data_IF_946849499542
#
_entry.id   IF_946849499542
#
_cell.length_a   1.000
_cell.length_b   1.000
_cell.length_c   1.000
_cell.angle_alpha   90.00
_cell.angle_beta   90.00
_cell.angle_gamma   90.00
#
_symmetry.space_group_name_H-M   'P 1'
#
loop_
_entity.id
_entity.type
_entity.pdbx_description
1 polymer ?
#
# COMPACT_ATOMS: atom_id res chain seq x y z
N UNK A 1 1.38 14.12 -16.47
CA UNK A 1 1.18 15.40 -16.56
C UNK A 1 1.51 16.61 -15.51
N UNK A 2 2.59 17.54 -15.84
CA UNK A 2 3.39 18.35 -14.81
C UNK A 2 2.28 19.32 -14.49
N UNK A 3 1.66 19.97 -13.92
CA UNK A 3 0.49 21.11 -13.90
C UNK A 3 1.53 22.43 -13.55
N UNK A 4 1.26 23.65 -14.10
CA UNK A 4 2.27 24.51 -13.32
C UNK A 4 1.67 24.95 -11.89
N UNK A 5 2.38 25.94 -11.51
CA UNK A 5 2.10 25.91 -10.05
C UNK A 5 1.08 26.82 -9.84
N UNK A 6 0.76 28.22 -10.66
CA UNK A 6 -0.56 28.81 -11.12
C UNK A 6 -1.24 28.37 -11.68
N UNK A 7 -1.80 26.99 -12.03
CA UNK A 7 -2.22 26.55 -13.08
C UNK A 7 -4.06 26.97 -12.14
N UNK A 8 -4.11 27.05 -11.35
CA UNK A 8 -5.48 27.37 -10.77
C UNK A 8 -5.45 28.60 -9.90
N UNK A 9 -4.24 29.36 -10.62
CA UNK A 9 -4.79 30.93 -10.16
C UNK A 9 -6.06 31.90 -11.39
N UNK A 10 -6.26 31.45 -12.33
CA UNK A 10 -6.89 31.98 -13.46
C UNK A 10 -8.38 31.27 -13.15
N UNK A 11 -8.52 30.56 -12.42
CA UNK A 11 -10.34 29.98 -12.55
C UNK A 11 -11.05 31.04 -11.93
N UNK A 12 -12.23 30.49 -12.42
CA UNK A 12 -13.35 31.25 -12.11
C UNK A 12 -14.02 30.29 -10.92
N UNK A 13 -14.26 31.43 -9.52
CA UNK A 13 -15.08 31.01 -8.43
C UNK A 13 -15.79 29.57 -8.74
N UNK A 14 -16.95 29.73 -9.76
CA UNK A 14 -17.70 28.61 -9.57
C UNK A 14 -16.69 27.44 -10.12
N UNK A 15 -15.93 27.22 -10.94
CA UNK A 15 -14.91 26.61 -11.64
C UNK A 15 -14.37 26.13 -10.27
N UNK A 16 -14.10 26.84 -9.39
CA UNK A 16 -12.95 26.52 -8.35
C UNK A 16 -13.69 25.76 -7.49
N UNK A 17 -14.92 26.13 -6.93
CA UNK A 17 -15.74 25.15 -5.85
C UNK A 17 -16.26 24.09 -6.45
N UNK A 18 -16.22 24.02 -7.55
CA UNK A 18 -16.28 21.99 -8.54
C UNK A 18 -14.69 21.59 -7.86
N UNK A 19 -14.19 22.37 -8.18
CA UNK A 19 -12.49 21.57 -8.46
C UNK A 19 -12.09 20.92 -7.04
N UNK A 20 -12.68 21.98 -6.00
CA UNK A 20 -12.37 22.18 -4.71
C UNK A 20 -13.19 20.47 -4.23
N UNK A 21 -14.55 20.17 -4.67
CA UNK A 21 -15.30 19.35 -4.45
C UNK A 21 -14.57 18.23 -4.45
N UNK A 22 -14.36 18.08 -5.71
CA UNK A 22 -14.15 16.65 -6.73
C UNK A 22 -12.97 16.26 -6.33
N UNK A 23 -11.53 17.24 -5.41
CA UNK A 23 -10.90 17.24 -5.10
C UNK A 23 -10.85 16.66 -4.02
N UNK A 24 -11.52 16.99 -2.89
CA UNK A 24 -12.17 16.47 -1.65
C UNK A 24 -13.00 14.93 -1.96
N UNK A 25 -13.66 14.46 -2.88
CA UNK A 25 -14.16 13.39 -3.37
C UNK A 25 -12.97 12.71 -3.60
N UNK A 26 -12.21 12.85 -4.73
CA UNK A 26 -11.05 11.99 -5.19
C UNK A 26 -10.20 11.86 -3.77
N UNK A 27 -9.66 12.49 -2.86
CA UNK A 27 -8.92 12.53 -1.88
C UNK A 27 -9.53 11.26 -1.05
N UNK A 28 -10.83 11.23 -0.69
CA UNK A 28 -11.33 10.44 -0.17
C UNK A 28 -11.71 9.25 -0.18
N UNK A 29 -11.24 9.11 -1.74
CA UNK A 29 -11.94 7.70 -2.41
C UNK A 29 -10.74 6.96 -2.52
N UNK A 30 -9.31 7.93 -2.83
CA UNK A 30 -8.19 6.98 -2.95
C UNK A 30 -7.96 6.70 -1.23
N UNK A 31 -8.43 7.59 0.22
CA UNK A 31 -7.88 7.23 1.32
C UNK A 31 -8.65 5.86 1.42
N UNK A 32 -9.59 5.56 1.21
CA UNK A 32 -10.52 4.28 1.35
C UNK A 32 -10.12 3.11 0.58
N UNK A 33 -9.50 3.77 -1.02
CA UNK A 33 -8.64 2.48 -1.87
C UNK A 33 -7.42 2.06 -1.05
N UNK A 34 -6.38 3.44 -0.49
CA UNK A 34 -5.52 2.34 0.46
C UNK A 34 -5.45 1.74 1.86
N UNK A 35 -6.95 2.05 2.35
CA UNK A 35 -6.57 1.63 3.63
C UNK A 35 -7.53 -0.31 3.21
N UNK A 36 -8.20 -0.31 2.02
CA UNK A 36 -8.61 -1.24 1.50
C UNK A 36 -7.65 -2.26 0.62
N UNK A 37 -6.89 -1.64 0.62
CA UNK A 37 -5.20 -2.43 -0.15
C UNK A 37 -4.55 -2.87 1.28
N UNK A 38 -4.35 -1.86 2.12
CA UNK A 38 -3.89 -2.11 3.51
C UNK A 38 -4.37 -2.97 4.36
N UNK A 39 -5.55 -3.21 4.16
CA UNK A 39 -6.03 -4.51 5.11
C UNK A 39 -6.42 -5.90 3.90
N UNK A 40 -6.33 -5.87 3.01
CA UNK A 40 -5.97 -6.94 2.22
C UNK A 40 -4.12 -7.41 2.67
N UNK A 41 -3.59 -6.60 2.67
CA UNK A 41 -1.93 -6.78 2.88
C UNK A 41 -2.46 -7.47 4.30
N UNK A 42 -2.98 -7.25 5.10
CA UNK A 42 -2.92 -7.67 6.49
C UNK A 42 -3.72 -8.99 6.77
N UNK A 43 -4.71 -9.27 5.46
CA UNK A 43 -5.29 -10.66 5.54
C UNK A 43 -4.28 -11.38 5.38
N UNK A 44 -3.50 -11.32 4.40
CA UNK A 44 -2.38 -12.42 3.65
C UNK A 44 -1.53 -12.01 4.36
N UNK A 45 -1.00 -11.44 5.33
CA UNK A 45 0.55 -11.69 6.28
C UNK A 45 -0.63 -12.23 7.40
N UNK A 46 -1.53 -12.22 7.98
CA UNK A 46 -2.11 -13.36 8.57
C UNK A 46 -2.25 -15.26 8.54
N UNK A 47 -2.48 -14.71 6.87
CA UNK A 47 -2.92 -16.26 6.50
C UNK A 47 -1.38 -16.85 6.29
N UNK A 48 0.08 -16.09 6.04
CA UNK A 48 1.34 -16.52 6.25
C UNK A 48 1.59 -17.13 7.05
N UNK A 49 1.34 -16.25 8.35
CA UNK A 49 2.38 -16.45 9.64
C UNK A 49 1.53 -17.81 10.29
N UNK A 50 0.19 -17.83 10.28
CA UNK A 50 -0.58 -19.13 10.36
C UNK A 50 0.00 -20.41 9.77
N UNK A 51 0.10 -20.64 7.87
CA UNK A 51 0.78 -21.19 7.61
C UNK A 51 2.54 -21.40 8.12
N UNK A 52 3.20 -20.37 8.24
CA UNK A 52 4.75 -20.44 8.75
C UNK A 52 4.76 -21.28 9.89
N UNK A 53 3.60 -20.81 11.06
CA UNK A 53 3.76 -21.87 12.40
C UNK A 53 3.31 -23.07 12.23
N UNK A 54 2.35 -23.47 11.31
CA UNK A 54 1.91 -24.77 11.09
C UNK A 54 3.03 -25.71 10.94
N UNK A 55 3.67 -25.41 9.52
CA UNK A 55 4.92 -25.75 9.06
C UNK A 55 5.99 -26.05 10.70
N UNK A 56 6.03 -24.95 10.85
CA UNK A 56 6.96 -25.13 11.89
C UNK A 56 6.49 -25.95 12.85
N UNK A 57 5.43 -26.29 13.39
CA UNK A 57 5.04 -27.00 14.38
C UNK A 57 4.99 -28.62 13.65
N UNK A 58 5.24 -28.89 12.48
CA UNK A 58 4.89 -29.64 11.66
C UNK A 58 6.76 -30.99 11.59
N UNK A 59 7.52 -30.19 11.38
CA UNK A 59 8.63 -30.07 11.40
C UNK A 59 9.22 -30.61 12.74
N UNK A 60 8.80 -29.92 13.73
CA UNK A 60 9.09 -29.59 15.45
C UNK A 60 8.72 -31.14 15.82
N UNK A 61 7.07 -31.42 15.49
CA UNK A 61 6.78 -32.66 16.29
C UNK A 61 6.59 -34.03 15.50
N UNK A 62 6.71 -33.57 13.92
CA UNK A 62 7.12 -34.78 13.22
C UNK A 62 7.89 -34.94 12.31
N UNK A 63 9.17 -33.88 12.22
CA UNK A 63 10.29 -33.79 11.14
C UNK A 63 11.15 -35.35 10.78
N UNK A 64 11.20 -36.39 12.09
CA UNK A 64 11.49 -37.48 11.88
C UNK A 64 10.81 -38.61 10.78
N UNK A 65 9.65 -38.22 11.07
CA UNK A 65 8.56 -39.50 10.61
C UNK A 65 8.38 -39.21 9.09
N UNK A 66 8.89 -37.67 8.44
CA UNK A 66 8.23 -37.22 7.16
C UNK A 66 9.45 -37.54 6.01
N UNK A 67 8.85 -38.07 5.05
CA UNK A 67 10.14 -38.21 3.96
C UNK A 67 10.46 -37.34 3.87
N UNK A 68 11.87 -37.57 3.24
CA UNK A 68 12.83 -36.03 3.37
C UNK A 68 12.70 -35.38 1.98
N UNK A 69 12.38 -35.45 1.01
CA UNK A 69 11.55 -34.92 -0.36
C UNK A 69 10.38 -33.80 0.60
N UNK A 70 9.39 -34.32 1.26
CA UNK A 70 8.40 -33.77 2.26
C UNK A 70 9.04 -32.31 3.04
N UNK A 71 10.26 -33.16 3.75
CA UNK A 71 10.91 -32.12 4.36
C UNK A 71 11.70 -30.94 3.97
N UNK A 72 12.03 -31.26 2.92
CA UNK A 72 12.66 -30.23 1.70
C UNK A 72 11.94 -29.32 1.96
N UNK A 73 10.67 -29.52 0.97
CA UNK A 73 9.02 -29.00 0.18
C UNK A 73 8.86 -27.63 1.87
N UNK A 74 8.75 -28.45 2.70
CA UNK A 74 8.56 -27.85 3.64
C UNK A 74 9.44 -26.91 4.15
N UNK A 75 10.31 -26.76 4.71
CA UNK A 75 11.57 -25.98 4.52
C UNK A 75 11.64 -24.83 3.86
N UNK A 76 11.53 -25.08 2.22
CA UNK A 76 11.36 -24.10 1.07
C UNK A 76 9.95 -23.37 0.86
N UNK A 77 9.12 -23.69 1.52
CA UNK A 77 7.72 -23.52 1.95
C UNK A 77 8.02 -22.30 2.55
N UNK A 78 8.19 -23.05 3.66
CA UNK A 78 8.62 -21.64 5.22
C UNK A 78 9.25 -20.83 4.59
N UNK A 79 10.64 -20.97 4.07
CA UNK A 79 11.21 -19.53 3.51
C UNK A 79 10.68 -18.97 2.70
N UNK A 80 10.05 -19.23 1.70
CA UNK A 80 9.55 -18.22 0.56
C UNK A 80 7.88 -17.60 1.07
N UNK A 81 6.78 -18.08 2.14
CA UNK A 81 6.45 -17.58 2.40
C UNK A 81 6.59 -16.50 3.91
N UNK A 82 8.04 -16.79 4.58
CA UNK A 82 8.53 -15.56 5.31
C UNK A 82 9.01 -14.40 4.70
N UNK A 83 9.83 -14.35 3.41
CA UNK A 83 10.17 -13.68 2.61
C UNK A 83 9.07 -12.69 1.93
N UNK A 84 7.81 -13.46 1.67
CA UNK A 84 6.53 -12.79 1.20
C UNK A 84 5.85 -12.26 2.64
N UNK A 85 5.91 -12.76 3.71
CA UNK A 85 5.57 -11.86 4.75
C UNK A 85 6.52 -10.80 5.40
N UNK A 86 7.64 -10.46 5.00
CA UNK A 86 9.01 -9.48 5.30
C UNK A 86 8.67 -8.27 4.33
N UNK A 87 8.09 -9.01 2.83
CA UNK A 87 8.13 -7.57 1.77
C UNK A 87 6.90 -7.15 1.96
N UNK A 88 5.30 -7.58 2.90
CA UNK A 88 4.48 -6.98 3.14
C UNK A 88 4.76 -6.34 4.42
N UNK A 89 5.22 -6.78 4.94
CA UNK A 89 5.38 -5.95 6.23
C UNK A 89 6.61 -4.53 6.40
N UNK A 90 7.68 -4.60 5.52
CA UNK A 90 8.34 -3.16 5.21
C UNK A 90 7.23 -2.49 4.31
N UNK A 91 6.67 -2.71 3.20
CA UNK A 91 6.55 -1.77 2.41
C UNK A 91 5.29 -1.42 2.29
N UNK A 92 4.33 -2.16 3.42
CA UNK A 92 3.03 -2.02 3.37
C UNK A 92 2.48 -1.82 4.81
N UNK A 93 3.00 -2.42 5.69
CA UNK A 93 2.31 -2.25 7.29
C UNK A 93 3.16 -1.13 7.98
N UNK A 94 4.89 -1.31 8.10
CA UNK A 94 6.05 -0.06 8.26
C UNK A 94 5.40 0.72 7.76
N UNK A 95 5.14 1.40 6.72
CA UNK A 95 5.16 2.70 5.92
C UNK A 95 4.61 3.96 6.21
N UNK A 96 5.53 4.42 7.20
CA UNK A 96 5.79 5.75 7.49
C UNK A 96 4.84 6.98 7.21
N UNK A 97 4.55 6.90 5.69
CA UNK A 97 4.13 8.07 5.34
C UNK A 97 2.49 8.15 5.68
N UNK A 98 2.01 8.51 6.97
CA UNK A 98 0.79 9.26 6.91
C UNK A 98 0.33 10.50 5.93
N UNK A 99 0.26 10.09 5.02
CA UNK A 99 0.14 11.51 4.59
C UNK A 99 -0.82 12.43 5.27
N UNK A 100 -0.51 14.24 5.25
CA UNK A 100 -0.84 14.77 6.24
C UNK A 100 -2.24 15.65 5.06
N UNK A 101 -3.47 15.00 5.60
CA UNK A 101 -4.44 15.22 4.52
C UNK A 101 -5.31 16.38 4.63
N UNK A 102 -4.52 17.32 5.35
CA UNK A 102 -4.99 19.23 5.42
C UNK A 102 -3.30 19.59 6.52
N UNK A 103 -2.77 20.85 5.46
CA UNK A 103 -2.27 21.93 5.86
C UNK A 103 -2.82 22.20 7.03
N UNK A 104 -1.64 22.20 7.89
CA UNK A 104 -1.83 22.78 9.64
C UNK A 104 -2.31 24.48 9.15
N UNK A 105 -3.44 24.95 9.77
CA UNK A 105 -4.13 26.34 9.88
C UNK A 105 -2.74 27.30 9.80
N UNK A 106 -2.26 26.91 10.71
CA UNK A 106 -1.02 28.08 11.06
C UNK A 106 -0.09 27.93 9.95
N UNK A 107 0.29 27.16 8.67
CA UNK A 107 1.36 27.39 7.52
C UNK A 107 0.04 28.03 6.45
N UNK A 108 -1.48 27.80 6.61
CA UNK A 108 -1.86 28.62 5.39
C UNK A 108 -2.30 29.81 5.85
N UNK A 109 -2.59 30.22 7.58
CA UNK A 109 -2.65 31.62 7.68
C UNK A 109 -1.51 31.76 8.54
N UNK A 110 -0.51 32.55 8.30
CA UNK A 110 0.71 32.70 9.15
C UNK A 110 0.41 34.26 9.24
N UNK A 111 1.37 34.70 10.05
CA UNK A 111 1.82 36.21 9.91
C UNK A 111 2.42 37.33 9.47
N UNK A 112 3.07 36.61 8.31
CA UNK A 112 3.25 37.42 6.81
C UNK A 112 1.56 37.53 5.99
N UNK A 113 0.96 36.07 5.37
CA UNK A 113 -0.55 36.11 4.89
C UNK A 113 -1.10 37.23 6.02
N UNK A 114 -1.80 37.39 7.27
CA UNK A 114 -2.38 38.25 8.30
C UNK A 114 -1.92 39.29 7.86
N UNK A 115 -0.70 39.64 7.35
CA UNK A 115 -0.15 41.22 7.38
C UNK A 115 0.05 41.48 5.81
N UNK A 116 -0.28 40.96 5.34
CA UNK A 116 -0.73 41.01 3.36
C UNK A 116 -1.71 42.45 3.24
N UNK A 117 -1.53 42.95 2.20
CA UNK A 117 -2.52 44.27 1.70
C UNK A 117 -3.85 43.51 0.77
N UNK A 118 -3.39 42.10 0.76
CA UNK A 118 -4.27 41.71 -0.40
C UNK A 118 -5.45 41.61 -0.22
N UNK A 119 -6.60 41.81 -0.87
CA UNK A 119 -7.96 42.51 -0.85
C UNK A 119 -8.70 41.01 -0.87
N UNK A 120 -8.05 39.90 -1.53
CA UNK A 120 -8.45 38.71 -1.90
C UNK A 120 -8.27 37.04 -1.42
N UNK A 121 -7.94 37.52 0.46
CA UNK A 121 -6.91 36.47 1.22
C UNK A 121 -7.60 35.24 0.83
N UNK A 122 -8.91 35.04 1.18
CA UNK A 122 -9.96 33.86 1.44
C UNK A 122 -9.66 33.44 -0.08
N UNK A 123 -9.80 33.59 -0.93
CA UNK A 123 -9.82 32.88 -2.44
C UNK A 123 -8.32 32.62 -2.90
N UNK A 124 -6.98 33.38 -2.67
CA UNK A 124 -5.55 32.92 -2.33
C UNK A 124 -5.55 31.63 -1.55
N UNK A 125 -6.52 31.53 -0.42
CA UNK A 125 -6.25 30.28 0.52
C UNK A 125 -6.66 28.96 -0.25
N UNK A 126 -8.00 29.06 -0.97
CA UNK A 126 -8.94 28.11 -1.69
C UNK A 126 -7.70 27.78 -3.25
N UNK A 127 -7.09 28.20 -3.45
CA UNK A 127 -6.58 27.76 -5.01
C UNK A 127 -5.20 27.60 -4.42
N UNK A 128 -4.69 27.44 -2.99
CA UNK A 128 -3.89 26.99 -2.26
C UNK A 128 -3.90 25.63 -1.64
N UNK A 129 -5.07 25.95 -0.94
CA UNK A 129 -5.49 24.41 -0.54
C UNK A 129 -5.83 23.48 -1.54
N UNK A 130 -6.72 24.01 -2.73
CA UNK A 130 -6.79 23.16 -4.16
C UNK A 130 -5.46 22.37 -4.97
N UNK A 131 -4.59 23.12 -4.66
CA UNK A 131 -2.75 23.09 -4.79
C UNK A 131 -2.68 21.70 -4.44
N UNK A 132 -2.96 21.88 -2.69
CA UNK A 132 -2.42 21.11 -2.03
C UNK A 132 -2.71 19.48 -1.75
N UNK A 133 -4.32 19.69 -1.90
CA UNK A 133 -4.98 18.65 -2.14
C UNK A 133 -4.87 17.75 -2.98
N UNK A 134 -4.47 18.50 -4.33
CA UNK A 134 -3.65 17.80 -5.72
C UNK A 134 -2.40 16.77 -5.47
N UNK A 135 -1.70 17.46 -4.85
CA UNK A 135 -0.75 17.21 -4.39
C UNK A 135 -0.69 15.71 -3.65
N UNK A 136 -1.62 15.94 -2.65
CA UNK A 136 -1.81 14.83 -1.49
C UNK A 136 -2.46 13.30 -2.48
N UNK A 137 -3.04 14.10 -3.15
CA UNK A 137 -4.11 12.90 -4.36
C UNK A 137 -2.53 12.49 -5.16
N UNK A 138 -1.76 13.16 -5.88
CA UNK A 138 -0.86 12.52 -5.98
C UNK A 138 0.01 11.56 -5.39
N UNK A 139 0.22 11.67 -4.07
CA UNK A 139 1.14 11.38 -3.29
C UNK A 139 0.02 9.79 -3.06
N UNK A 140 -0.82 10.10 -2.82
CA UNK A 140 -1.73 8.75 -2.38
C UNK A 140 -1.91 8.41 -3.25
N UNK A 141 -2.14 8.53 -4.53
CA UNK A 141 -1.70 7.23 -6.25
C UNK A 141 -0.57 6.60 -5.88
N UNK A 142 1.14 7.40 -5.92
CA UNK A 142 2.05 6.60 -6.01
C UNK A 142 1.98 5.46 -4.83
N UNK A 143 1.62 5.45 -3.33
CA UNK A 143 1.13 5.07 -2.40
C UNK A 143 0.63 3.74 -2.64
N UNK A 144 -0.72 4.11 -3.01
CA UNK A 144 -1.81 2.96 -3.99
C UNK A 144 -1.09 2.30 -4.88
N UNK A 145 -0.31 2.66 -5.72
CA UNK A 145 0.79 1.44 -6.64
C UNK A 145 1.74 0.78 -6.32
N UNK A 146 2.60 1.46 -5.53
CA UNK A 146 3.13 0.51 -3.80
C UNK A 146 2.24 -0.24 -3.25
N UNK A 147 1.39 -0.15 -2.77
CA UNK A 147 0.81 -1.40 -2.06
C UNK A 147 0.15 -2.28 -3.22
N UNK A 148 -0.38 -2.21 -4.24
CA UNK A 148 -0.46 -2.86 -5.13
C UNK A 148 0.75 -3.83 -5.42
N UNK A 149 1.44 -3.17 -6.33
CA UNK A 149 2.17 -4.14 -6.76
C UNK A 149 3.09 -4.93 -5.70
N UNK A 150 3.44 -4.21 -4.57
CA UNK A 150 3.89 -4.72 -3.63
C UNK A 150 2.62 -6.71 -2.90
N UNK A 151 1.97 -6.28 -2.98
CA UNK A 151 0.63 -7.31 -2.56
C UNK A 151 0.18 -8.35 -3.69
N UNK A 152 0.21 -7.80 -4.92
CA UNK A 152 0.15 -8.77 -6.05
C UNK A 152 1.11 -9.97 -6.26
N UNK A 153 2.77 -9.01 -5.78
CA UNK A 153 4.20 -10.16 -5.93
C UNK A 153 3.77 -11.12 -4.71
N UNK A 154 3.49 -10.77 -3.14
CA UNK A 154 3.22 -11.39 -2.65
C UNK A 154 2.11 -12.53 -2.75
N UNK A 155 1.00 -11.71 -3.27
CA UNK A 155 0.28 -13.04 -3.58
C UNK A 155 0.18 -14.21 -4.38
N UNK A 156 1.20 -13.71 -5.20
CA UNK A 156 1.57 -14.59 -6.57
C UNK A 156 3.07 -15.52 -5.86
N UNK A 157 3.50 -14.81 -5.17
CA UNK A 157 4.44 -16.00 -5.02
C UNK A 157 4.09 -16.75 -3.59
N UNK A 158 3.07 -16.32 -3.16
CA UNK A 158 2.29 -16.76 -2.24
C UNK A 158 1.39 -18.83 -2.19
N UNK A 159 1.04 -18.17 -3.33
CA UNK A 159 0.26 -19.03 -4.27
C UNK A 159 1.24 -20.20 -4.88
N UNK A 160 2.08 -19.74 -5.93
CA UNK A 160 2.93 -20.53 -6.84
C UNK A 160 3.99 -20.81 -5.99
N UNK A 161 4.37 -20.64 -5.21
CA UNK A 161 5.28 -21.72 -4.38
C UNK A 161 4.76 -22.71 -3.85
N UNK A 162 4.00 -22.73 -3.23
CA UNK A 162 3.21 -24.82 -2.86
C UNK A 162 2.78 -25.15 -3.93
N UNK A 163 2.50 -24.65 -5.06
CA UNK A 163 1.87 -25.26 -6.37
C UNK A 163 2.98 -25.89 -6.93
N UNK A 164 3.78 -25.21 -6.86
CA UNK A 164 5.21 -25.86 -8.40
C UNK A 164 6.01 -26.85 -7.11
N UNK A 165 6.09 -26.89 -5.57
CA UNK A 165 6.43 -27.71 -4.54
C UNK A 165 5.89 -28.74 -5.16
N UNK A 166 4.23 -28.92 -5.34
CA UNK A 166 3.77 -29.97 -5.31
C UNK A 166 4.14 -30.82 -6.41
N UNK A 167 3.68 -30.15 -7.20
CA UNK A 167 4.00 -30.59 -8.94
C UNK A 167 5.61 -31.37 -9.15
N UNK A 168 6.66 -30.61 -7.97
CA UNK A 168 7.90 -31.47 -8.41
C UNK A 168 7.92 -32.65 -7.55
N UNK A 169 7.49 -32.91 -6.57
CA UNK A 169 7.36 -33.61 -4.98
C UNK A 169 6.81 -34.71 -6.24
N UNK A 170 5.31 -34.59 -6.96
CA UNK A 170 4.65 -35.78 -7.25
C UNK A 170 4.87 -36.10 -8.46
N UNK A 171 5.84 -35.76 -9.51
CA UNK A 171 6.60 -35.82 -10.56
C UNK A 171 8.15 -36.89 -10.14
N UNK A 172 8.70 -36.18 -8.76
CA UNK A 172 9.95 -37.01 -8.17
C UNK A 172 9.72 -38.50 -7.51
N UNK A 173 8.26 -38.10 -6.95
CA UNK A 173 7.20 -39.92 -6.54
C UNK A 173 7.34 -40.64 -7.56
N UNK A 174 6.67 -39.97 -8.62
CA UNK A 174 6.08 -40.89 -9.66
C UNK A 174 7.58 -41.80 -10.43
N UNK A 175 8.26 -40.75 -10.21
CA UNK A 175 9.53 -41.23 -10.90
C UNK A 175 10.47 -42.52 -10.14
N UNK A 176 10.31 -42.53 -9.09
CA UNK A 176 10.70 -43.34 -8.06
C UNK A 176 10.43 -44.46 -7.39
N UNK A 177 9.06 -44.33 -8.34
CA UNK A 177 8.04 -45.69 -7.88
C UNK A 177 7.74 -46.81 -8.75
#
# INVERSE_FOLDING_TARGET
MNIPDDYFLDTDDGMLEYLEKQGKDSLKGIQQSNEKNKERAYKLLNYLILGIGGIALLLINKGKEIHPIILVNAILLMGGWTISALILTQHIILSKKRPIVANMPQNLYNGSFKESDDKNKLDILRRYELHNINQSIKCLLDINATYRKFTDTAIIMAISLPVSLALITTSILVYLT
#
